data_IF_932052691839
#
_entry.id   IF_932052691839
#
_cell.length_a   1.000
_cell.length_b   1.000
_cell.length_c   1.000
_cell.angle_alpha   90.00
_cell.angle_beta   90.00
_cell.angle_gamma   90.00
#
_symmetry.space_group_name_H-M   'P 1'
#
loop_
_entity.id
_entity.type
_entity.pdbx_description
1 polymer ?
#
# COMPACT_ATOMS: atom_id res chain seq x y z
N UNK A 1 -0.05 -4.40 -9.09
CA UNK A 1 -0.74 -5.46 -8.08
C UNK A 1 -0.75 -6.84 -8.37
N UNK A 2 0.09 -7.82 -7.95
CA UNK A 2 -0.48 -9.01 -8.27
C UNK A 2 0.72 -10.53 -7.08
N UNK A 3 1.34 -9.32 -5.88
CA UNK A 3 2.20 -10.28 -5.13
C UNK A 3 1.02 -9.63 -3.75
N UNK A 4 0.70 -8.92 -3.30
CA UNK A 4 -0.18 -8.81 -2.54
C UNK A 4 -1.40 -9.09 -2.23
N UNK A 5 -2.13 -9.27 -3.26
CA UNK A 5 -3.44 -9.77 -3.67
C UNK A 5 -3.94 -11.14 -2.65
N UNK A 6 -2.70 -12.22 -2.76
CA UNK A 6 -2.94 -13.40 -2.42
C UNK A 6 -3.09 -13.53 -1.07
N UNK A 7 -1.98 -12.66 -0.27
CA UNK A 7 -1.36 -12.39 1.27
C UNK A 7 -3.09 -11.86 2.06
N UNK A 8 -3.66 -11.00 0.94
CA UNK A 8 -4.88 -9.87 1.56
C UNK A 8 -5.98 -11.35 1.92
N UNK A 9 -6.37 -12.09 0.55
CA UNK A 9 -7.40 -12.80 0.30
C UNK A 9 -6.82 -13.76 1.68
N UNK A 10 -5.94 -14.59 1.46
CA UNK A 10 -5.30 -15.76 2.80
C UNK A 10 -6.31 -14.99 4.32
N UNK A 11 -5.61 -13.47 4.54
CA UNK A 11 -6.11 -12.74 5.95
C UNK A 11 -7.30 -12.51 6.38
N UNK A 12 -7.96 -12.33 5.01
CA UNK A 12 -9.88 -12.64 5.17
C UNK A 12 -10.50 -13.67 5.44
N UNK A 13 -9.80 -14.36 5.20
CA UNK A 13 -10.77 -15.90 4.67
C UNK A 13 -10.20 -15.96 6.78
N UNK A 14 -9.44 -16.31 6.85
CA UNK A 14 -8.27 -16.02 8.53
C UNK A 14 -9.45 -15.43 9.23
N UNK A 15 -9.70 -14.43 8.88
CA UNK A 15 -10.51 -12.83 9.73
C UNK A 15 -12.17 -13.51 9.96
N UNK A 16 -12.69 -14.41 8.68
CA UNK A 16 -13.83 -15.26 8.87
C UNK A 16 -14.07 -15.93 9.71
N UNK A 17 -13.14 -16.40 9.40
CA UNK A 17 -13.55 -18.29 9.57
C UNK A 17 -12.55 -19.04 11.01
N UNK A 18 -11.87 -18.18 11.55
CA UNK A 18 -11.69 -18.51 12.87
C UNK A 18 -11.52 -17.43 14.35
N UNK A 19 -11.00 -18.35 14.72
CA UNK A 19 -10.89 -16.82 15.99
C UNK A 19 -10.24 -15.94 16.17
N UNK A 20 -11.26 -14.79 16.25
CA UNK A 20 -10.44 -13.26 16.38
C UNK A 20 -9.41 -13.33 17.58
N UNK A 21 -8.04 -13.26 16.92
CA UNK A 21 -6.85 -13.03 17.98
C UNK A 21 -6.23 -11.51 17.62
N UNK A 22 -5.70 -11.22 18.72
CA UNK A 22 -4.82 -9.55 18.70
C UNK A 22 -4.03 -9.87 17.50
N UNK A 23 -3.34 -11.21 17.75
CA UNK A 23 -1.78 -10.96 16.24
C UNK A 23 -2.42 -11.17 15.40
N UNK A 24 -4.05 -11.98 14.78
CA UNK A 24 -4.82 -11.89 13.57
C UNK A 24 -5.28 -10.27 13.03
N UNK A 25 -5.54 -9.60 14.32
CA UNK A 25 -5.82 -8.07 13.80
C UNK A 25 -4.53 -7.26 13.35
N UNK A 26 -3.53 -7.56 14.09
CA UNK A 26 -2.21 -6.66 14.08
C UNK A 26 -1.47 -7.48 12.48
N UNK A 27 -1.73 -8.31 12.20
CA UNK A 27 -1.42 -9.18 11.13
C UNK A 27 -2.59 -8.27 9.71
N UNK A 28 -3.53 -8.51 9.73
CA UNK A 28 -4.43 -7.58 9.10
C UNK A 28 -4.10 -6.16 8.53
N UNK A 29 -3.89 -5.08 9.94
CA UNK A 29 -3.43 -4.44 10.12
C UNK A 29 -2.38 -3.72 8.83
N UNK A 30 -0.90 -4.43 9.03
CA UNK A 30 0.37 -4.34 8.87
C UNK A 30 -0.23 -4.66 7.28
N UNK A 31 -1.18 -5.67 7.05
CA UNK A 31 -0.72 -5.81 5.55
C UNK A 31 -1.94 -4.77 4.56
N UNK A 32 -2.69 -4.03 5.06
CA UNK A 32 -3.12 -2.97 4.43
C UNK A 32 -3.01 -1.77 4.46
N UNK A 33 -1.75 -1.49 5.90
CA UNK A 33 -0.83 -0.51 5.44
C UNK A 33 -0.05 -0.42 4.04
N UNK A 34 0.71 -2.28 4.28
CA UNK A 34 1.70 -2.60 3.06
C UNK A 34 0.71 -2.14 1.60
N UNK A 35 -0.65 -2.61 1.87
CA UNK A 35 -1.37 -2.02 0.20
C UNK A 35 -1.44 -0.88 -0.18
N UNK A 36 -1.79 -0.09 1.33
CA UNK A 36 -1.96 1.52 1.00
C UNK A 36 -0.23 2.25 0.53
N UNK A 37 0.59 1.51 1.05
CA UNK A 37 1.70 2.20 0.54
C UNK A 37 1.95 1.71 -0.75
N UNK A 38 2.36 0.40 -1.12
CA UNK A 38 2.59 0.07 -2.57
C UNK A 38 1.45 0.97 -3.76
N UNK A 39 0.42 1.28 -3.13
CA UNK A 39 -0.96 2.19 -3.60
C UNK A 39 -0.85 3.23 -4.00
N UNK A 40 0.15 4.12 -2.80
CA UNK A 40 0.46 5.55 -2.91
C UNK A 40 1.59 5.52 -4.12
N UNK A 41 2.66 4.48 -3.66
CA UNK A 41 4.27 4.50 -4.36
C UNK A 41 3.76 3.90 -6.17
N UNK A 42 2.88 3.82 -6.29
CA UNK A 42 2.08 3.38 -7.62
C UNK A 42 1.83 4.44 -8.79
N UNK A 43 0.74 5.38 -7.41
CA UNK A 43 0.00 6.84 -8.26
C UNK A 43 1.13 7.53 -8.45
N UNK A 44 2.71 7.64 -7.69
CA UNK A 44 3.19 8.74 -7.84
C UNK A 44 4.28 8.95 -8.62
N UNK A 45 4.47 9.19 -9.98
CA UNK A 45 5.30 9.06 -11.22
C UNK A 45 6.17 10.34 -11.09
N UNK A 46 6.74 10.50 -10.07
CA UNK A 46 7.89 10.98 -9.82
C UNK A 46 9.47 10.45 -9.15
N UNK A 47 10.23 11.04 -8.93
CA UNK A 47 10.39 10.73 -7.96
C UNK A 47 11.13 11.97 -6.74
N UNK A 48 11.19 11.82 -5.37
CA UNK A 48 11.45 12.43 -4.40
C UNK A 48 11.55 12.44 -2.82
N UNK A 49 12.50 12.66 -2.32
CA UNK A 49 13.15 12.62 -0.84
C UNK A 49 13.86 10.58 -1.10
N UNK A 50 12.99 10.42 -0.02
CA UNK A 50 12.93 9.19 -0.63
C UNK A 50 12.49 8.09 -1.19
N UNK A 51 11.04 8.66 -1.55
CA UNK A 51 10.27 7.80 -3.11
C UNK A 51 11.16 8.12 -4.34
N UNK A 52 12.10 6.74 -5.12
CA UNK A 52 12.46 6.90 -6.03
C UNK A 52 11.81 5.65 -6.95
N UNK A 53 11.33 6.19 -8.07
CA UNK A 53 11.01 5.53 -9.34
C UNK A 53 11.33 5.41 -10.83
N UNK A 54 12.46 4.41 -10.69
CA UNK A 54 13.40 3.86 -11.90
C UNK A 54 12.61 4.63 -13.24
N UNK A 55 11.81 4.66 -13.81
CA UNK A 55 10.65 5.28 -14.95
C UNK A 55 10.48 6.54 -14.59
N UNK A 56 10.66 7.52 -13.73
CA UNK A 56 10.08 8.83 -13.56
C UNK A 56 11.29 9.12 -12.68
N UNK A 57 13.00 9.19 -12.95
CA UNK A 57 13.70 9.61 -11.56
C UNK A 57 13.77 10.82 -11.09
N UNK A 58 13.06 11.90 -11.55
CA UNK A 58 13.00 13.66 -11.36
C UNK A 58 11.94 13.61 -10.98
N UNK A 59 11.68 15.00 -9.66
CA UNK A 59 11.09 15.66 -9.40
C UNK A 59 10.18 16.39 -10.25
N UNK A 60 8.71 16.28 -10.12
CA UNK A 60 8.03 16.74 -10.72
C UNK A 60 6.09 17.71 -9.87
N UNK A 61 6.63 19.24 -9.98
CA UNK A 61 6.05 20.11 -9.06
C UNK A 61 4.89 20.29 -9.70
N UNK A 62 4.46 20.33 -11.00
CA UNK A 62 3.26 20.23 -11.71
C UNK A 62 2.02 19.57 -11.06
N UNK A 63 2.60 18.29 -11.70
CA UNK A 63 1.34 17.13 -11.08
C UNK A 63 1.31 16.28 -10.22
N UNK A 64 2.59 16.31 -9.05
CA UNK A 64 3.35 15.47 -8.18
C UNK A 64 3.77 16.97 -6.41
N UNK A 65 3.10 17.64 -7.24
CA UNK A 65 3.73 19.22 -5.60
C UNK A 65 2.57 19.24 -4.57
N UNK A 66 1.95 17.74 -4.42
CA UNK A 66 0.64 17.72 -3.42
C UNK A 66 0.75 15.97 -2.63
N UNK A 67 0.56 15.97 -1.50
CA UNK A 67 0.14 15.05 -0.93
C UNK A 67 -0.97 13.92 -1.65
N UNK A 68 -0.20 12.77 -1.47
CA UNK A 68 -0.63 11.63 -2.23
C UNK A 68 -2.22 11.03 -1.26
N UNK A 69 -3.56 11.40 -1.87
CA UNK A 69 -4.64 10.87 -0.47
C UNK A 69 -5.33 9.70 -1.68
N UNK A 70 -4.94 8.95 -1.05
CA UNK A 70 -5.86 7.46 -1.84
C UNK A 70 -7.67 7.79 -0.57
N UNK A 71 -8.48 7.23 -1.44
CA UNK A 71 -9.56 6.89 -1.32
C UNK A 71 -9.94 6.24 -0.57
N UNK A 72 -10.96 6.16 0.20
CA UNK A 72 -11.51 4.92 1.38
C UNK A 72 -12.46 3.87 0.51
#
# INVERSE_FOLDING_TARGET
QRRIDPILAEIREHFHDYLLTPDLVELRNIAVLAELIIQSASLRKESRGLHYMVDYPYRDDVNFGRDTVLPG
#
